data_IF_839346730110
#
_entry.id   IF_839346730110
#
_cell.length_a   1.000
_cell.length_b   1.000
_cell.length_c   1.000
_cell.angle_alpha   90.00
_cell.angle_beta   90.00
_cell.angle_gamma   90.00
#
_symmetry.space_group_name_H-M   'P 1'
#
loop_
_entity.id
_entity.type
_entity.pdbx_description
1 polymer ?
#
# COMPACT_ATOMS: atom_id res chain seq x y z
N UNK A 1 -8.28 18.50 -4.22
CA UNK A 1 -6.89 18.78 -4.26
C UNK A 1 -6.07 18.52 -2.80
N UNK A 2 -5.42 17.44 -2.80
CA UNK A 2 -4.83 17.29 -1.51
C UNK A 2 -3.37 17.67 -1.96
N UNK A 3 -2.30 18.42 -1.23
CA UNK A 3 -1.15 18.45 -0.57
C UNK A 3 -0.33 18.37 0.69
N UNK A 4 1.00 18.11 0.52
CA UNK A 4 1.32 18.22 1.58
C UNK A 4 1.54 16.56 3.07
N UNK A 5 1.81 17.10 4.09
CA UNK A 5 1.36 15.65 5.35
C UNK A 5 0.25 15.50 5.17
N UNK A 6 -0.65 14.13 5.34
CA UNK A 6 -1.84 13.99 5.58
C UNK A 6 -1.88 13.12 6.47
N UNK A 7 -2.92 12.39 6.87
CA UNK A 7 -2.70 11.10 7.84
C UNK A 7 -4.19 10.31 7.48
N UNK A 8 -3.90 8.77 7.76
CA UNK A 8 -4.84 8.48 6.81
C UNK A 8 -5.25 6.96 8.37
N UNK A 9 -6.40 6.39 8.04
CA UNK A 9 -6.62 5.61 9.66
C UNK A 9 -6.16 4.30 8.36
N UNK A 10 -5.72 3.14 8.98
CA UNK A 10 -4.90 1.95 8.22
C UNK A 10 -5.53 0.88 9.17
N UNK A 11 -6.57 -0.11 8.15
CA UNK A 11 -7.18 -0.97 8.78
C UNK A 11 -6.16 -2.43 9.10
N UNK A 12 -6.84 -3.03 10.56
CA UNK A 12 -6.12 -4.18 10.67
C UNK A 12 -6.02 -5.30 9.92
N UNK A 13 -5.13 -6.37 9.71
CA UNK A 13 -4.82 -7.33 9.03
C UNK A 13 -4.78 -7.41 7.94
N UNK A 14 -4.10 -5.96 7.73
CA UNK A 14 -3.79 -5.86 5.87
C UNK A 14 -2.33 -5.74 5.74
N UNK A 15 -1.71 -5.83 4.69
CA UNK A 15 -0.37 -5.45 4.12
C UNK A 15 -0.14 -4.14 4.60
N UNK A 16 -0.48 -3.06 4.58
CA UNK A 16 -0.38 -1.71 5.05
C UNK A 16 -0.35 -1.72 6.11
N UNK A 17 -0.78 -2.55 6.83
CA UNK A 17 -0.95 -1.98 8.68
C UNK A 17 0.29 -2.95 9.17
N UNK A 18 0.56 -3.97 8.43
CA UNK A 18 1.89 -4.93 8.87
C UNK A 18 3.39 -3.82 8.26
N UNK A 19 3.01 -2.76 7.00
CA UNK A 19 4.25 -1.88 7.20
C UNK A 19 4.26 -0.78 7.92
N UNK A 20 2.84 -0.39 7.93
CA UNK A 20 2.58 1.87 8.58
C UNK A 20 2.29 1.65 9.92
N UNK A 21 1.52 0.48 10.80
CA UNK A 21 0.89 0.47 11.71
C UNK A 21 -1.04 0.93 11.63
N UNK A 22 -1.31 1.39 12.58
CA UNK A 22 -2.86 1.93 12.32
C UNK A 22 -3.08 3.14 11.56
N UNK A 23 -1.71 3.72 11.30
CA UNK A 23 -2.23 5.46 10.46
C UNK A 23 -0.78 5.40 10.05
N UNK A 24 -1.17 6.31 8.74
CA UNK A 24 0.32 6.48 8.01
C UNK A 24 -0.24 8.11 7.84
N UNK A 25 0.99 8.81 7.69
CA UNK A 25 1.00 9.82 7.34
C UNK A 25 2.28 10.44 6.18
N UNK A 26 1.65 10.63 5.15
CA UNK A 26 2.69 10.62 3.93
C UNK A 26 2.18 12.35 2.98
N UNK A 27 3.09 12.65 2.48
CA UNK A 27 2.59 13.61 1.51
C UNK A 27 2.26 13.58 0.42
N UNK A 28 1.33 14.32 -0.25
CA UNK A 28 0.49 14.46 -0.98
C UNK A 28 0.84 15.20 -2.24
N UNK A 29 0.52 15.10 -3.52
CA UNK A 29 0.62 16.11 -4.78
C UNK A 29 -0.05 15.56 -5.94
N UNK A 30 -1.53 15.46 -5.38
CA UNK A 30 -2.51 14.94 -6.31
C UNK A 30 -4.01 15.93 -6.41
N UNK A 31 -4.64 15.81 -7.39
CA UNK A 31 -5.77 16.75 -8.00
C UNK A 31 -7.09 15.70 -7.65
N UNK A 32 -6.44 14.75 -8.53
CA UNK A 32 -8.10 13.64 -8.76
C UNK A 32 -7.89 12.82 -7.44
N UNK A 33 -9.09 12.18 -7.27
CA UNK A 33 -8.94 11.03 -6.20
C UNK A 33 -9.92 9.98 -6.85
N UNK A 34 -9.85 8.71 -5.86
CA UNK A 34 -11.28 7.43 -6.19
C UNK A 34 -12.15 7.80 -5.80
N UNK A 35 -13.01 7.54 -6.87
CA UNK A 35 -14.86 7.94 -6.96
C UNK A 35 -15.49 7.17 -5.43
N UNK A 36 -15.33 7.46 -4.32
CA UNK A 36 -16.15 6.70 -3.35
C UNK A 36 -17.14 5.98 -3.62
N UNK A 37 -18.24 6.28 -4.92
CA UNK A 37 -19.25 6.04 -5.52
C UNK A 37 -18.98 4.46 -5.70
N UNK A 38 -18.04 4.16 -5.99
CA UNK A 38 -17.19 3.06 -7.07
C UNK A 38 -16.27 2.26 -5.49
N UNK A 39 -16.02 2.19 -4.76
CA UNK A 39 -15.67 1.12 -3.57
C UNK A 39 -15.67 0.41 -3.38
N UNK A 40 -17.29 0.59 -2.71
CA UNK A 40 -18.11 -1.13 -2.68
C UNK A 40 -17.85 -2.45 -3.80
N UNK A 41 -18.20 -1.97 -5.21
CA UNK A 41 -17.75 -2.54 -6.62
C UNK A 41 -16.47 -2.89 -6.36
N UNK A 42 -15.33 -2.09 -6.18
CA UNK A 42 -13.50 -2.30 -6.06
C UNK A 42 -13.85 -3.04 -5.48
N UNK A 43 -14.56 -3.08 -4.17
CA UNK A 43 -14.58 -4.19 -2.93
C UNK A 43 -14.87 -5.52 -3.29
N UNK A 44 -15.96 -5.45 -3.78
CA UNK A 44 -16.47 -6.32 -4.64
C UNK A 44 -16.04 -7.59 -5.49
N UNK A 45 -14.88 -6.94 -6.06
CA UNK A 45 -14.01 -7.49 -7.04
C UNK A 45 -12.65 -8.02 -6.87
N UNK A 46 -12.62 -8.01 -5.86
CA UNK A 46 -11.38 -8.52 -4.33
C UNK A 46 -10.08 -7.11 -3.81
N UNK A 47 -10.94 -6.44 -4.68
CA UNK A 47 -9.62 -4.97 -4.16
C UNK A 47 -9.86 -5.09 -2.55
N UNK A 48 -8.71 -4.86 -1.59
CA UNK A 48 -8.95 -4.20 -0.39
C UNK A 48 -8.43 -2.74 -0.55
N UNK A 49 -9.49 -2.37 0.13
CA UNK A 49 -9.15 -0.57 0.33
C UNK A 49 -8.79 -1.00 1.97
N UNK A 50 -7.14 -0.68 1.89
CA UNK A 50 -6.61 -0.35 3.33
C UNK A 50 -5.94 0.46 3.87
N UNK A 51 -6.13 1.68 3.12
CA UNK A 51 -6.13 2.92 4.00
C UNK A 51 -6.96 4.08 3.44
N UNK A 52 -7.91 4.75 4.73
CA UNK A 52 -8.91 5.76 4.54
C UNK A 52 -8.66 6.89 5.03
N UNK A 53 -8.94 8.34 4.42
CA UNK A 53 -8.52 9.24 5.04
C UNK A 53 -9.57 9.43 6.62
N UNK A 54 -9.45 10.09 7.23
CA UNK A 54 -9.89 9.85 8.34
C UNK A 54 -11.75 10.86 8.53
N UNK A 55 -11.84 11.95 7.99
CA UNK A 55 -12.67 12.79 8.04
C UNK A 55 -14.11 12.37 6.51
N UNK A 56 -12.78 12.27 5.43
CA UNK A 56 -13.91 12.13 4.21
C UNK A 56 -13.52 10.64 3.59
N UNK A 57 -13.05 10.29 4.37
CA UNK A 57 -12.99 8.32 3.71
C UNK A 57 -13.18 8.26 2.44
N UNK A 58 -11.12 9.38 2.03
CA UNK A 58 -11.04 9.09 0.69
C UNK A 58 -9.95 8.12 0.64
N UNK A 59 -9.77 7.15 -0.42
CA UNK A 59 -9.38 6.32 -0.09
C UNK A 59 -7.33 6.56 -0.27
N UNK A 60 -6.65 5.79 0.32
CA UNK A 60 -5.56 6.36 0.36
C UNK A 60 -4.17 5.26 0.22
N UNK A 61 -4.38 3.94 0.34
CA UNK A 61 -3.95 3.16 0.24
C UNK A 61 -4.77 1.76 -0.27
N UNK A 62 -5.05 0.85 -1.49
CA UNK A 62 -5.40 -0.22 -1.94
C UNK A 62 -4.22 -1.56 -2.45
N UNK A 63 -4.76 -2.87 -1.79
CA UNK A 63 -4.11 -3.53 -2.32
C UNK A 63 -4.49 -4.63 -2.44
N UNK A 64 -4.10 -5.62 -2.78
CA UNK A 64 -4.71 -7.71 -3.06
C UNK A 64 -4.01 -8.62 -1.78
N UNK A 65 -4.97 -9.27 -1.73
CA UNK A 65 -4.54 -10.24 -0.61
C UNK A 65 -3.34 -11.51 -1.42
N UNK A 66 -2.80 -11.53 -0.03
CA UNK A 66 -1.30 -12.39 -0.07
C UNK A 66 -1.60 -13.63 -1.29
N UNK A 67 -2.86 -14.47 -1.10
CA UNK A 67 -3.16 -15.60 -1.61
C UNK A 67 -3.13 -15.18 -3.38
N UNK A 68 -3.73 -13.72 -3.73
CA UNK A 68 -3.84 -13.83 -4.71
C UNK A 68 -2.77 -12.74 -5.62
N UNK A 69 -1.70 -12.54 -4.92
CA UNK A 69 -0.48 -12.07 -5.16
C UNK A 69 0.53 -11.60 -4.15
N UNK A 70 1.79 -11.67 -4.83
CA UNK A 70 2.95 -12.07 -3.70
C UNK A 70 2.90 -10.34 -2.90
N UNK A 71 2.61 -9.34 -3.66
CA UNK A 71 2.76 -8.03 -3.16
C UNK A 71 2.62 -6.95 -3.99
N UNK A 72 1.48 -6.76 -4.15
CA UNK A 72 0.32 -5.29 -4.45
C UNK A 72 -0.03 -4.59 -3.96
N UNK A 73 0.55 -3.50 -3.84
CA UNK A 73 0.23 -2.12 -3.27
C UNK A 73 -0.24 -0.92 -3.70
N UNK A 74 -1.26 -0.37 -3.83
CA UNK A 74 -0.75 0.84 -4.63
C UNK A 74 -1.65 2.24 -3.64
N UNK A 75 -1.09 3.38 -3.82
CA UNK A 75 -1.01 4.40 -3.22
C UNK A 75 -1.35 5.96 -4.24
N UNK A 76 -1.74 6.62 -2.77
CA UNK A 76 -2.48 7.94 -3.19
C UNK A 76 -1.18 9.16 -3.72
N UNK A 77 -0.11 9.00 -2.33
CA UNK A 77 0.64 9.74 -1.92
C UNK A 77 1.69 9.19 -2.70
N UNK A 78 3.02 10.41 -2.47
CA UNK A 78 4.32 10.04 -2.61
C UNK A 78 5.39 9.57 -2.00
N UNK A 79 5.60 8.66 -1.53
CA UNK A 79 6.24 8.14 -1.09
C UNK A 79 8.10 8.65 -0.85
N UNK A 80 8.41 8.93 -2.30
CA UNK A 80 9.76 9.32 -2.56
C UNK A 80 9.64 10.75 -1.50
N UNK A 81 8.83 11.60 -1.51
CA UNK A 81 8.93 13.08 -1.02
C UNK A 81 9.86 12.76 0.85
N UNK A 82 9.26 11.19 1.28
CA UNK A 82 9.74 10.85 2.96
C UNK A 82 11.30 10.53 2.85
N UNK A 83 11.68 9.31 1.38
CA UNK A 83 12.52 8.53 1.66
C UNK A 83 14.12 9.41 1.02
N UNK A 84 15.27 9.15 2.03
CA UNK A 84 16.61 9.44 1.62
C UNK A 84 17.26 8.54 1.67
N UNK A 85 18.24 8.71 1.27
CA UNK A 85 19.76 7.34 1.13
C UNK A 85 20.09 6.87 2.72
N UNK A 86 20.13 7.44 3.19
CA UNK A 86 20.23 7.15 4.99
C UNK A 86 18.89 6.12 5.59
N UNK A 87 17.76 6.93 5.54
CA UNK A 87 16.87 6.09 6.12
C UNK A 87 15.74 5.58 5.12
N UNK A 88 15.63 4.54 4.29
CA UNK A 88 15.05 3.83 3.66
C UNK A 88 13.22 4.26 4.21
N UNK A 89 12.55 4.41 3.02
CA UNK A 89 11.10 4.28 3.25
C UNK A 89 10.73 3.03 3.68
N UNK A 90 9.74 3.03 4.51
CA UNK A 90 8.99 1.30 4.84
C UNK A 90 8.68 0.88 3.76
N UNK A 91 7.83 1.85 2.97
CA UNK A 91 7.04 0.73 1.60
C UNK A 91 7.84 0.21 0.68
N UNK A 92 9.06 0.94 0.47
CA UNK A 92 10.37 0.36 -0.67
C UNK A 92 10.44 -0.29 0.24
N UNK A 93 11.28 -1.16 1.45
CA UNK A 93 11.77 -1.83 1.97
C UNK A 93 11.14 -2.27 2.03
N UNK A 94 9.57 -2.87 2.03
CA UNK A 94 9.26 -3.78 2.36
C UNK A 94 8.69 -4.53 0.93
N UNK A 95 8.80 -3.67 0.02
CA UNK A 95 8.42 -3.73 -1.37
C UNK A 95 9.98 -4.93 -1.91
N UNK A 96 11.37 -4.06 -1.72
CA UNK A 96 12.29 -5.13 -1.99
C UNK A 96 12.56 -6.27 -0.72
N UNK A 97 11.99 -5.97 0.30
CA UNK A 97 12.26 -7.57 1.37
C UNK A 97 11.08 -8.36 0.24
N UNK A 98 9.86 -8.55 -0.24
CA UNK A 98 8.95 -9.68 -0.74
C UNK A 98 9.64 -9.70 -1.90
N UNK A 99 10.07 -8.96 -2.97
CA UNK A 99 11.05 -9.35 -4.29
C UNK A 99 11.96 -10.19 -3.86
N UNK A 100 12.80 -9.89 -2.76
CA UNK A 100 13.98 -11.05 -2.51
C UNK A 100 12.97 -12.70 -2.13
N UNK A 101 12.18 -12.76 -1.18
CA UNK A 101 11.25 -13.44 -1.02
C UNK A 101 10.98 -14.79 -1.86
N UNK A 102 10.24 -13.66 -3.08
CA UNK A 102 9.66 -14.41 -3.97
C UNK A 102 11.00 -14.96 -5.07
N UNK A 103 11.95 -14.17 -5.29
CA UNK A 103 13.09 -15.02 -5.92
C UNK A 103 13.46 -15.98 -5.16
N UNK A 104 13.88 -16.22 -3.88
CA UNK A 104 13.81 -16.99 -3.15
C UNK A 104 13.30 -18.55 -3.06
N UNK A 105 11.82 -18.06 -3.31
CA UNK A 105 10.72 -19.24 -3.69
C UNK A 105 11.11 -19.78 -5.19
N UNK A 106 11.03 -18.80 -5.60
CA UNK A 106 11.00 -19.62 -7.28
C UNK A 106 12.52 -20.35 -7.40
N UNK A 107 13.41 -20.02 -6.90
CA UNK A 107 15.01 -20.67 -6.91
C UNK A 107 14.59 -22.05 -6.16
N UNK A 108 13.97 -22.06 -4.94
CA UNK A 108 13.88 -23.56 -4.58
C UNK A 108 12.77 -24.37 -5.23
N UNK A 109 12.05 -23.59 -5.91
CA UNK A 109 10.36 -24.70 -6.61
C UNK A 109 11.97 -24.88 -7.60
N UNK A 110 12.38 -24.24 -8.86
CA UNK A 110 14.02 -24.87 -9.39
C UNK A 110 14.61 -26.15 -8.65
N UNK A 111 14.85 -25.61 -7.91
CA UNK A 111 15.69 -26.90 -7.40
C UNK A 111 14.80 -28.17 -7.02
N UNK A 112 14.02 -27.95 -6.28
CA UNK A 112 12.84 -29.36 -6.73
C UNK A 112 12.47 -30.16 -8.26
N UNK A 113 12.40 -29.31 -8.77
CA UNK A 113 11.85 -29.32 -10.25
C UNK A 113 13.21 -30.12 -10.90
#
# INVERSE_FOLDING_TARGET
MRLGAQSSDVSSGTLAHSIYGSVVTERHRHRYEANVNYLNTLRNAGLVISALTQREQLTEIVELPHSVHPWFVGVQFHPEFKSTPWDGHPLFNAFIQASIEHQQGAKQLKAVA
#
